data_IF_174150604612
#
_entry.id   IF_174150604612
#
_cell.length_a   1.000
_cell.length_b   1.000
_cell.length_c   1.000
_cell.angle_alpha   90.00
_cell.angle_beta   90.00
_cell.angle_gamma   90.00
#
_symmetry.space_group_name_H-M   'P 1'
#
loop_
_entity.id
_entity.type
_entity.pdbx_description
1 polymer ?
#
# COMPACT_ATOMS: atom_id res chain seq x y z
N UNK A 1 -17.14 -56.27 -68.12
CA UNK A 1 -17.96 -56.60 -67.09
C UNK A 1 -17.93 -55.99 -65.56
N UNK A 2 -19.08 -55.25 -65.34
CA UNK A 2 -19.66 -54.21 -64.01
C UNK A 2 -19.00 -52.50 -64.98
N UNK A 3 -20.20 -52.10 -65.02
CA UNK A 3 -21.55 -51.66 -64.62
C UNK A 3 -21.73 -51.33 -62.88
N UNK A 4 -22.39 -50.69 -62.08
CA UNK A 4 -23.03 -49.68 -62.27
C UNK A 4 -22.71 -48.74 -61.21
N UNK A 5 -23.28 -47.36 -61.44
CA UNK A 5 -23.69 -46.39 -60.89
C UNK A 5 -23.94 -45.67 -59.25
N UNK A 6 -23.81 -44.69 -58.89
CA UNK A 6 -24.20 -43.24 -59.89
C UNK A 6 -23.77 -42.23 -59.19
N UNK A 7 -24.60 -41.01 -60.40
CA UNK A 7 -23.86 -39.42 -59.39
C UNK A 7 -25.53 -39.23 -59.06
N UNK A 8 -26.07 -37.56 -59.14
CA UNK A 8 -25.11 -36.83 -59.53
C UNK A 8 -25.41 -35.09 -58.61
N UNK A 9 -25.12 -34.09 -58.96
CA UNK A 9 -25.42 -33.21 -58.64
C UNK A 9 -25.19 -32.30 -57.59
N UNK A 10 -24.36 -31.21 -57.99
CA UNK A 10 -24.78 -29.68 -57.90
C UNK A 10 -25.95 -29.33 -56.99
N UNK A 11 -25.66 -28.49 -55.71
CA UNK A 11 -26.58 -27.42 -55.57
C UNK A 11 -26.07 -26.29 -54.72
N UNK A 12 -26.26 -25.18 -54.99
CA UNK A 12 -25.92 -23.64 -54.81
C UNK A 12 -26.50 -23.16 -53.94
N UNK A 13 -25.94 -23.09 -52.45
CA UNK A 13 -26.90 -22.03 -51.72
C UNK A 13 -26.34 -21.18 -50.96
N UNK A 14 -25.53 -20.32 -51.32
CA UNK A 14 -25.81 -18.78 -50.67
C UNK A 14 -26.74 -18.49 -49.81
N UNK A 15 -26.84 -18.60 -48.49
CA UNK A 15 -27.14 -17.94 -47.38
C UNK A 15 -26.88 -17.89 -45.96
N UNK A 16 -26.56 -16.75 -45.32
CA UNK A 16 -26.47 -16.48 -44.07
C UNK A 16 -26.32 -17.26 -42.86
N UNK A 17 -25.01 -16.81 -41.88
CA UNK A 17 -25.52 -15.99 -40.72
C UNK A 17 -24.63 -16.52 -39.57
N UNK A 18 -24.36 -15.78 -38.12
CA UNK A 18 -23.77 -16.01 -37.37
C UNK A 18 -22.97 -17.14 -36.60
N UNK A 19 -21.91 -16.07 -35.73
CA UNK A 19 -21.48 -16.92 -34.62
C UNK A 19 -19.96 -16.69 -34.52
N UNK A 20 -19.28 -15.96 -35.47
CA UNK A 20 -17.42 -15.67 -34.94
C UNK A 20 -17.60 -15.41 -34.01
N UNK A 21 -17.20 -16.14 -32.94
CA UNK A 21 -17.21 -15.70 -31.27
C UNK A 21 -16.20 -14.88 -31.40
N UNK A 22 -16.31 -13.24 -30.57
CA UNK A 22 -15.53 -12.29 -30.75
C UNK A 22 -14.26 -12.70 -29.60
N UNK A 23 -13.23 -12.83 -30.06
CA UNK A 23 -11.75 -12.54 -29.23
C UNK A 23 -11.90 -11.94 -28.12
N UNK A 24 -12.69 -12.81 -26.53
CA UNK A 24 -12.66 -12.06 -26.10
C UNK A 24 -11.42 -11.12 -25.53
N UNK A 25 -12.00 -9.69 -25.71
CA UNK A 25 -11.15 -8.73 -25.69
C UNK A 25 -10.35 -9.17 -23.89
N UNK A 26 -9.10 -8.99 -23.45
CA UNK A 26 -8.51 -8.94 -22.58
C UNK A 26 -9.52 -7.77 -21.66
N UNK A 27 -10.38 -8.49 -20.54
CA UNK A 27 -10.95 -7.22 -19.77
C UNK A 27 -9.39 -6.58 -18.71
N UNK A 28 -9.56 -5.69 -19.13
CA UNK A 28 -8.93 -4.39 -18.43
C UNK A 28 -8.57 -4.52 -16.79
N UNK A 29 -7.42 -4.89 -16.49
CA UNK A 29 -7.90 -5.16 -15.26
C UNK A 29 -8.41 -4.07 -13.92
N UNK A 30 -9.52 -4.96 -13.31
CA UNK A 30 -10.17 -3.75 -12.50
C UNK A 30 -11.86 -3.21 -13.13
N UNK A 31 -11.76 -3.86 -14.67
CA UNK A 31 -12.95 -3.75 -15.54
C UNK A 31 -14.26 -4.43 -14.64
N UNK A 32 -14.02 -5.20 -13.58
CA UNK A 32 -14.95 -5.93 -12.63
C UNK A 32 -15.47 -5.23 -11.64
N UNK A 33 -14.10 -4.60 -10.95
CA UNK A 33 -14.70 -3.99 -9.80
C UNK A 33 -15.58 -2.79 -10.38
N UNK A 34 -16.98 -2.70 -9.08
CA UNK A 34 -18.03 -1.47 -9.06
C UNK A 34 -17.49 -0.49 -8.37
N UNK A 35 -17.31 0.71 -8.75
CA UNK A 35 -17.10 1.81 -7.94
C UNK A 35 -18.19 1.78 -6.99
N UNK A 36 -16.76 2.04 -5.54
CA UNK A 36 -18.22 1.77 -4.46
C UNK A 36 -19.29 3.24 -4.15
N UNK A 37 -20.16 2.91 -3.62
CA UNK A 37 -21.81 4.19 -3.68
C UNK A 37 -21.35 5.00 -2.19
N UNK A 38 -20.20 5.65 -2.17
CA UNK A 38 -20.36 6.19 -0.78
C UNK A 38 -21.71 6.89 -0.09
N UNK A 39 -22.54 7.12 -0.79
CA UNK A 39 -23.84 7.94 -0.43
C UNK A 39 -24.18 6.78 0.52
N UNK A 40 -24.29 5.44 0.19
CA UNK A 40 -24.83 4.14 0.57
C UNK A 40 -23.95 3.86 1.58
N UNK A 41 -22.82 4.13 1.92
CA UNK A 41 -22.01 3.53 2.99
C UNK A 41 -21.33 4.44 4.01
N UNK A 42 -22.20 3.96 5.57
CA UNK A 42 -21.35 4.25 6.48
C UNK A 42 -20.37 3.86 6.92
N UNK A 43 -19.43 5.18 6.64
CA UNK A 43 -18.09 4.77 7.45
C UNK A 43 -17.63 5.04 9.02
N UNK A 44 -17.29 4.49 9.47
CA UNK A 44 -16.36 4.64 10.88
C UNK A 44 -15.28 5.44 10.72
N UNK A 45 -15.22 6.37 11.69
CA UNK A 45 -14.75 7.46 12.46
C UNK A 45 -13.54 7.01 13.17
N UNK A 46 -12.61 7.24 12.96
CA UNK A 46 -10.92 6.75 13.20
C UNK A 46 -10.46 8.52 13.35
N UNK A 47 -9.41 8.29 14.39
CA UNK A 47 -8.99 9.20 14.70
C UNK A 47 -7.28 9.44 13.68
N UNK A 48 -7.04 10.75 13.28
CA UNK A 48 -5.57 10.80 12.69
C UNK A 48 -4.72 11.12 12.78
N UNK A 49 -5.05 12.23 14.08
CA UNK A 49 -3.53 13.31 14.95
C UNK A 49 -3.38 12.35 15.65
N UNK A 50 -1.67 11.86 15.92
CA UNK A 50 -1.60 11.45 16.58
C UNK A 50 -0.26 11.67 17.32
N UNK A 51 0.22 12.72 16.67
CA UNK A 51 1.34 14.05 16.94
C UNK A 51 1.28 14.50 18.12
N UNK A 52 1.82 14.76 18.97
CA UNK A 52 2.36 15.47 19.97
C UNK A 52 3.79 15.72 19.84
N UNK A 53 4.04 17.05 20.01
CA UNK A 53 5.19 17.68 19.52
C UNK A 53 6.18 17.75 21.04
N UNK A 54 7.03 17.31 21.29
CA UNK A 54 8.00 16.60 22.43
C UNK A 54 8.68 18.12 22.86
N UNK A 55 8.73 18.38 24.09
CA UNK A 55 9.36 19.19 25.11
C UNK A 55 10.34 20.15 24.36
N UNK A 56 11.68 18.41 24.20
CA UNK A 56 12.49 19.31 23.36
C UNK A 56 12.92 19.83 22.12
N UNK A 57 11.66 18.98 21.14
CA UNK A 57 11.22 19.83 20.19
C UNK A 57 11.22 20.87 20.30
N UNK A 58 9.96 21.42 20.55
CA UNK A 58 9.15 22.84 21.20
C UNK A 58 10.17 23.81 21.65
N UNK A 59 11.44 23.47 22.43
CA UNK A 59 12.30 24.52 23.19
C UNK A 59 13.51 24.62 22.25
N UNK A 60 13.53 23.86 21.11
CA UNK A 60 14.38 24.53 20.36
C UNK A 60 14.65 25.57 19.09
N UNK A 61 15.61 27.00 19.39
CA UNK A 61 15.28 27.54 18.50
C UNK A 61 15.35 27.66 16.70
N UNK A 62 14.53 28.33 16.16
CA UNK A 62 14.40 28.27 14.77
C UNK A 62 15.31 28.64 14.20
N UNK A 63 16.95 29.01 14.74
CA UNK A 63 18.17 29.04 14.06
C UNK A 63 19.02 27.48 14.30
N UNK A 64 18.45 26.66 15.10
CA UNK A 64 19.05 24.92 15.33
C UNK A 64 18.11 24.48 14.43
N UNK A 65 17.01 24.56 14.30
CA UNK A 65 16.23 23.62 13.20
C UNK A 65 16.34 24.38 11.48
N UNK A 66 16.81 25.36 11.44
CA UNK A 66 17.31 25.77 10.25
C UNK A 66 18.54 24.69 9.94
N UNK A 67 19.43 25.24 11.12
CA UNK A 67 21.13 24.47 10.44
C UNK A 67 20.72 23.04 10.51
N UNK A 68 20.25 22.57 11.19
CA UNK A 68 19.57 20.82 11.02
C UNK A 68 19.29 20.26 9.61
N UNK A 69 18.02 21.33 9.02
CA UNK A 69 17.45 20.89 7.89
C UNK A 69 18.73 21.74 6.58
N UNK A 70 19.42 22.21 6.67
CA UNK A 70 20.76 22.59 5.76
C UNK A 70 21.39 21.44 6.49
N UNK A 71 22.31 21.40 7.13
CA UNK A 71 22.56 19.78 7.04
C UNK A 71 22.18 18.60 6.99
N UNK A 72 21.67 18.49 7.14
CA UNK A 72 20.29 17.20 6.42
C UNK A 72 19.51 16.94 5.44
N UNK A 73 20.01 17.69 4.40
CA UNK A 73 19.30 18.78 3.36
C UNK A 73 18.25 18.25 3.02
N UNK A 74 17.39 18.54 4.16
CA UNK A 74 15.96 18.78 3.92
C UNK A 74 15.33 19.69 3.55
N UNK A 75 14.69 19.78 2.46
CA UNK A 75 13.38 20.65 2.03
C UNK A 75 12.23 20.49 2.50
N UNK A 76 11.16 21.63 3.03
CA UNK A 76 9.90 21.54 3.49
C UNK A 76 8.97 22.07 2.92
N UNK A 77 7.79 21.94 2.12
CA UNK A 77 6.95 22.74 1.96
C UNK A 77 5.54 22.37 2.22
N UNK A 78 4.58 23.32 2.38
CA UNK A 78 3.22 22.75 2.93
C UNK A 78 2.93 24.10 4.35
N UNK A 79 1.65 24.09 4.60
CA UNK A 79 1.01 24.52 5.59
C UNK A 79 1.17 24.27 6.72
N UNK A 80 1.69 24.54 7.85
CA UNK A 80 2.04 24.50 9.64
C UNK A 80 2.55 22.91 9.49
N UNK A 81 3.59 23.00 8.64
CA UNK A 81 4.24 21.37 9.21
C UNK A 81 5.27 21.90 10.36
N UNK A 82 4.98 20.16 11.23
CA UNK A 82 5.76 20.17 12.20
C UNK A 82 6.92 20.17 11.92
N UNK A 83 7.93 20.62 13.35
CA UNK A 83 8.92 20.80 13.43
C UNK A 83 9.93 19.13 13.14
N UNK A 84 11.15 19.10 13.25
CA UNK A 84 11.60 17.96 12.53
C UNK A 84 11.93 17.22 13.98
N UNK A 85 11.88 16.30 14.16
CA UNK A 85 13.00 15.39 15.17
C UNK A 85 14.38 15.03 15.21
N UNK A 86 14.84 15.15 15.94
CA UNK A 86 16.37 14.79 15.76
C UNK A 86 16.91 13.17 16.68
N UNK A 87 15.76 13.05 17.64
CA UNK A 87 15.58 11.31 18.23
C UNK A 87 14.32 11.01 17.67
N UNK A 88 14.44 9.68 18.11
CA UNK A 88 12.87 8.65 18.08
C UNK A 88 12.27 8.90 19.26
N UNK A 89 12.91 9.50 20.09
CA UNK A 89 11.90 9.68 21.82
C UNK A 89 10.97 10.94 21.70
N UNK A 90 11.47 11.65 20.43
CA UNK A 90 10.96 12.73 20.60
C UNK A 90 9.55 12.93 18.93
N UNK A 91 9.94 11.82 18.44
CA UNK A 91 8.10 11.44 18.00
C UNK A 91 6.76 11.18 18.43
N UNK A 92 7.15 10.53 19.83
CA UNK A 92 5.90 10.12 20.59
C UNK A 92 5.78 8.73 20.43
N UNK A 93 6.44 8.12 20.23
CA UNK A 93 6.67 6.09 19.59
C UNK A 93 5.74 5.76 20.74
N UNK A 94 4.99 4.40 20.34
CA UNK A 94 4.66 3.83 21.45
C UNK A 94 5.91 3.08 22.39
N UNK A 95 5.69 2.52 23.63
CA UNK A 95 6.81 2.35 24.31
C UNK A 95 7.24 0.99 23.86
N UNK A 96 6.71 -0.12 23.11
CA UNK A 96 6.98 -1.54 22.50
C UNK A 96 7.18 -0.75 20.93
N UNK A 97 6.97 -0.03 20.36
CA UNK A 97 7.63 0.58 19.07
C UNK A 97 9.03 1.31 19.40
N UNK A 98 9.40 1.83 20.34
CA UNK A 98 11.04 2.38 20.62
C UNK A 98 11.51 1.43 21.27
N UNK A 99 11.35 -0.10 22.02
CA UNK A 99 11.91 -0.96 22.37
C UNK A 99 12.27 -1.93 21.00
N UNK A 100 11.52 -1.94 20.04
CA UNK A 100 11.77 -2.50 18.58
C UNK A 100 13.03 -2.26 18.12
N UNK A 101 12.81 -0.61 18.10
CA UNK A 101 14.10 0.51 17.36
C UNK A 101 15.43 0.48 17.88
N UNK A 102 14.93 -0.03 19.24
CA UNK A 102 16.73 -0.12 20.20
C UNK A 102 16.97 -1.39 19.70
N UNK A 103 16.30 -2.29 19.72
CA UNK A 103 16.87 -4.08 19.43
C UNK A 103 17.21 -3.88 17.96
N UNK A 104 17.19 -3.07 17.14
CA UNK A 104 17.17 -2.94 15.73
C UNK A 104 18.45 -2.06 15.75
N UNK A 105 18.97 -1.78 16.75
CA UNK A 105 20.04 -0.90 16.77
C UNK A 105 19.98 0.64 16.33
N UNK A 106 18.71 1.23 16.00
CA UNK A 106 18.82 2.62 15.56
C UNK A 106 18.95 3.53 16.31
N UNK A 107 19.69 4.41 16.12
CA UNK A 107 20.29 5.08 16.81
C UNK A 107 19.56 6.30 16.93
N UNK A 108 19.77 7.03 15.56
CA UNK A 108 18.66 7.97 14.70
C UNK A 108 17.87 7.94 14.32
N UNK A 109 17.23 8.92 13.90
CA UNK A 109 16.22 9.10 12.85
C UNK A 109 17.05 9.59 11.46
N UNK A 110 16.25 8.79 10.47
CA UNK A 110 17.57 9.36 8.78
C UNK A 110 17.00 10.93 8.80
N UNK A 111 17.55 11.29 7.99
CA UNK A 111 16.66 13.32 7.73
C UNK A 111 15.24 12.81 6.94
N UNK A 112 15.07 11.58 6.49
CA UNK A 112 13.23 11.56 6.00
C UNK A 112 12.92 11.01 7.17
N UNK A 113 13.30 10.25 7.82
CA UNK A 113 12.03 10.46 9.09
C UNK A 113 12.20 11.22 10.10
N UNK A 114 13.30 12.19 10.14
CA UNK A 114 13.31 12.85 11.34
C UNK A 114 11.91 14.55 10.60
N UNK A 115 11.82 14.31 9.51
CA UNK A 115 10.77 15.43 9.09
C UNK A 115 9.80 14.46 8.84
N UNK A 116 9.52 12.89 8.17
CA UNK A 116 8.72 12.44 7.60
C UNK A 116 7.85 11.80 9.13
N UNK A 117 7.81 11.45 10.13
CA UNK A 117 7.72 10.95 11.19
C UNK A 117 6.17 11.68 12.06
N UNK A 118 6.72 12.79 12.24
CA UNK A 118 5.92 14.37 12.71
C UNK A 118 4.54 14.43 11.72
N UNK A 119 4.91 14.60 10.33
CA UNK A 119 3.76 15.01 9.62
C UNK A 119 2.91 13.65 8.93
N UNK A 120 3.26 12.00 9.22
CA UNK A 120 3.11 11.46 8.83
C UNK A 120 1.88 11.01 10.21
N UNK A 121 2.60 11.13 11.78
CA UNK A 121 1.83 11.15 12.71
C UNK A 121 0.69 12.00 13.01
N UNK A 122 1.18 13.68 12.26
CA UNK A 122 -0.06 14.08 12.11
C UNK A 122 -1.90 14.04 11.22
N UNK A 123 -1.31 12.93 10.86
CA UNK A 123 -2.38 12.15 10.13
C UNK A 123 -2.75 12.97 8.68
N UNK A 124 -1.87 13.98 8.48
CA UNK A 124 -1.75 14.72 6.70
C UNK A 124 -1.40 14.28 5.85
N UNK A 125 -1.54 14.20 4.67
CA UNK A 125 -1.41 13.64 3.68
C UNK A 125 0.16 14.20 3.40
N UNK A 126 1.20 13.17 2.69
CA UNK A 126 2.64 13.57 2.76
C UNK A 126 3.06 13.17 1.20
N UNK A 127 3.70 13.52 0.90
CA UNK A 127 4.74 13.41 -0.21
C UNK A 127 6.03 13.71 0.03
N UNK A 128 7.02 12.40 0.38
CA UNK A 128 8.51 12.25 0.76
C UNK A 128 9.08 11.82 -0.06
N UNK A 129 10.00 12.63 -0.75
CA UNK A 129 10.77 12.49 -1.55
C UNK A 129 12.23 12.19 -1.34
N UNK A 130 12.84 11.44 -1.19
CA UNK A 130 14.04 10.87 -0.47
C UNK A 130 15.18 9.77 -1.42
N UNK A 131 16.41 9.44 -1.74
CA UNK A 131 16.82 8.41 -2.50
C UNK A 131 16.55 7.41 -1.83
N UNK A 132 16.91 5.86 -2.62
CA UNK A 132 17.02 4.71 -2.23
C UNK A 132 17.86 4.43 -0.81
N UNK A 133 17.59 3.55 -0.22
CA UNK A 133 18.13 3.53 0.94
C UNK A 133 18.39 4.37 2.20
N UNK A 134 17.44 5.13 1.91
CA UNK A 134 17.20 6.91 2.79
C UNK A 134 16.19 6.16 4.20
N UNK A 135 16.34 4.90 4.44
CA UNK A 135 14.89 4.55 5.38
C UNK A 135 13.70 5.02 5.26
N UNK A 136 12.82 5.45 3.71
CA UNK A 136 11.74 5.74 3.75
C UNK A 136 10.61 4.96 4.14
N UNK A 137 10.80 2.93 3.94
CA UNK A 137 10.13 1.91 4.49
C UNK A 137 9.65 2.26 6.15
N UNK A 138 10.70 2.78 6.94
CA UNK A 138 10.47 2.86 8.46
C UNK A 138 9.78 4.49 8.93
N UNK A 139 9.82 5.37 8.10
CA UNK A 139 9.25 6.35 8.05
C UNK A 139 7.92 6.76 8.02
N UNK A 140 7.05 5.75 6.73
CA UNK A 140 5.83 5.34 6.70
C UNK A 140 4.90 4.32 7.58
N UNK A 141 6.31 3.23 7.93
CA UNK A 141 5.53 2.20 9.14
C UNK A 141 5.38 2.58 10.29
N UNK A 142 6.30 3.05 10.76
CA UNK A 142 6.52 3.39 12.23
C UNK A 142 5.06 4.36 12.76
N UNK A 143 4.36 5.42 11.76
CA UNK A 143 3.11 5.91 11.60
C UNK A 143 2.07 4.63 11.69
N UNK A 144 2.17 4.06 10.85
CA UNK A 144 1.20 3.47 10.43
C UNK A 144 0.91 2.40 11.96
N UNK A 145 1.82 1.93 12.33
CA UNK A 145 1.65 0.77 13.28
C UNK A 145 0.61 1.53 14.20
N UNK A 146 0.88 2.81 14.56
CA UNK A 146 0.52 3.89 15.55
C UNK A 146 -1.29 3.66 15.31
N UNK A 147 -1.09 4.50 13.86
CA UNK A 147 -2.85 4.34 13.44
C UNK A 147 -3.77 2.86 13.16
N UNK A 148 -2.73 1.96 12.94
CA UNK A 148 -3.62 0.65 13.40
C UNK A 148 -3.86 0.15 14.81
N UNK A 149 -3.07 0.41 15.40
CA UNK A 149 -3.50 0.27 17.42
C UNK A 149 -4.20 1.06 17.88
N UNK A 150 -4.67 2.36 17.29
CA UNK A 150 -5.82 3.29 17.88
C UNK A 150 -6.91 2.75 17.36
N UNK A 151 -7.42 1.75 16.37
CA UNK A 151 -8.53 1.35 15.56
C UNK A 151 -8.92 0.07 16.06
N UNK A 152 -10.39 -0.52 16.06
CA UNK A 152 -11.07 -1.12 16.27
C UNK A 152 -10.20 -2.50 15.72
N UNK A 153 -9.65 -3.68 16.60
CA UNK A 153 -9.49 -5.05 16.02
C UNK A 153 -10.22 -5.42 15.02
N UNK A 154 -9.78 -6.19 13.42
CA UNK A 154 -10.17 -6.91 12.50
C UNK A 154 -10.72 -7.75 13.34
N UNK A 155 -12.45 -7.68 12.19
CA UNK A 155 -13.47 -8.94 12.37
C UNK A 155 -12.92 -9.55 11.55
N UNK A 156 -13.36 -10.81 11.53
CA UNK A 156 -13.89 -12.05 10.24
C UNK A 156 -14.22 -11.07 9.16
N UNK A 157 -13.50 -11.22 7.73
CA UNK A 157 -13.93 -10.84 6.43
C UNK A 157 -13.40 -9.03 6.33
N UNK A 158 -13.17 -8.41 7.14
CA UNK A 158 -12.24 -7.12 6.97
C UNK A 158 -10.98 -7.05 6.38
N UNK A 159 -10.70 -6.21 5.80
CA UNK A 159 -9.84 -5.83 5.02
C UNK A 159 -8.90 -4.85 5.83
N UNK A 160 -7.46 -4.78 5.09
CA UNK A 160 -6.14 -4.43 6.01
C UNK A 160 -6.62 -2.95 6.54
N UNK A 161 -6.07 -2.53 7.36
CA UNK A 161 -6.05 -0.94 7.73
C UNK A 161 -4.87 -0.06 6.69
N UNK A 162 -3.88 -0.72 6.66
CA UNK A 162 -2.88 0.16 6.27
C UNK A 162 -2.46 -0.79 5.12
N UNK A 163 -2.89 -0.07 3.93
CA UNK A 163 -1.93 -0.85 2.10
C UNK A 163 -0.94 0.34 2.07
N UNK A 164 0.40 -0.72 1.60
CA UNK A 164 1.33 -0.13 1.07
C UNK A 164 1.60 -1.20 -0.50
N UNK A 165 1.41 0.47 -1.56
CA UNK A 165 1.52 -0.15 -3.01
C UNK A 165 3.24 0.01 -3.27
N UNK A 166 3.78 -0.88 -4.08
CA UNK A 166 4.94 -0.85 -4.73
C UNK A 166 5.05 -1.49 -5.85
N UNK A 167 5.90 -1.02 -7.08
CA UNK A 167 5.95 -1.14 -8.26
C UNK A 167 6.38 -2.38 -8.34
N UNK A 168 7.07 -3.26 -7.88
CA UNK A 168 7.88 -4.84 -8.13
C UNK A 168 7.98 -5.70 -7.28
N UNK A 169 7.63 -6.93 -7.43
CA UNK A 169 7.64 -8.06 -6.16
C UNK A 169 8.95 -7.82 -5.31
N UNK A 170 9.98 -7.62 -5.88
CA UNK A 170 11.76 -7.53 -5.30
C UNK A 170 11.31 -6.57 -4.12
N UNK A 171 10.53 -5.53 -4.73
CA UNK A 171 10.02 -4.30 -3.29
C UNK A 171 9.31 -4.77 -2.56
N UNK A 172 8.32 -5.59 -3.07
CA UNK A 172 7.19 -5.80 -2.19
C UNK A 172 7.82 -6.74 -0.88
N UNK A 173 8.83 -7.95 -1.23
CA UNK A 173 9.35 -8.95 -0.11
C UNK A 173 10.10 -8.32 0.61
N UNK A 174 10.86 -7.04 -0.20
CA UNK A 174 11.94 -6.16 0.97
C UNK A 174 10.86 -5.18 1.80
N UNK A 175 9.82 -4.82 1.41
CA UNK A 175 9.00 -3.61 2.70
C UNK A 175 7.99 -4.83 3.64
N UNK A 176 7.56 -5.36 3.03
CA UNK A 176 7.05 -7.04 3.61
C UNK A 176 7.68 -7.67 4.74
N UNK A 177 9.26 -7.64 4.49
CA UNK A 177 10.23 -8.35 5.80
C UNK A 177 10.32 -7.29 6.71
N UNK A 178 10.78 -6.15 6.73
CA UNK A 178 10.83 -4.62 7.10
C UNK A 178 9.48 -4.58 8.14
N UNK A 179 8.44 -4.41 7.55
CA UNK A 179 7.03 -4.43 7.96
C UNK A 179 6.98 -5.59 9.13
N UNK A 180 7.18 -7.16 8.74
CA UNK A 180 6.59 -8.14 9.65
C UNK A 180 7.76 -7.71 10.67
N UNK A 181 8.85 -7.17 10.88
CA UNK A 181 9.92 -7.02 11.63
C UNK A 181 9.76 -6.01 12.74
N UNK A 182 8.91 -4.79 12.44
CA UNK A 182 8.46 -3.79 13.10
C UNK A 182 7.19 -4.10 13.57
N UNK A 183 5.92 -4.57 12.77
CA UNK A 183 4.67 -4.85 13.38
C UNK A 183 4.63 -6.27 14.09
N UNK A 184 5.67 -6.93 14.34
CA UNK A 184 6.17 -8.16 15.58
C UNK A 184 5.77 -7.61 16.98
N UNK A 185 6.41 -6.03 16.78
CA UNK A 185 6.79 -5.90 18.40
C UNK A 185 5.74 -5.67 19.01
N UNK A 186 4.30 -4.87 18.42
CA UNK A 186 2.82 -4.79 18.45
C UNK A 186 1.99 -5.19 17.93
N UNK A 187 2.41 -6.86 17.83
CA UNK A 187 1.46 -8.02 17.49
C UNK A 187 0.55 -7.51 16.18
N UNK A 188 1.39 -6.67 15.26
CA UNK A 188 0.31 -6.87 13.75
C UNK A 188 0.53 -7.61 13.08
N UNK A 189 -0.43 -8.10 12.25
CA UNK A 189 -0.25 -9.38 11.31
C UNK A 189 -0.41 -8.48 9.36
N UNK A 190 0.88 -8.94 8.78
CA UNK A 190 1.41 -8.70 7.72
C UNK A 190 1.18 -9.55 6.31
N UNK A 191 0.65 -9.43 5.46
CA UNK A 191 0.38 -9.90 4.02
C UNK A 191 1.08 -9.23 3.01
N UNK A 192 1.96 -10.22 2.22
CA UNK A 192 2.57 -10.07 0.83
C UNK A 192 1.33 -10.16 -0.20
N UNK A 193 1.19 -9.36 -1.40
CA UNK A 193 0.12 -9.76 -2.28
C UNK A 193 1.08 -9.22 -3.64
N UNK A 194 1.99 -10.48 -4.68
CA UNK A 194 2.36 -9.61 -5.66
C UNK A 194 2.31 -11.21 -6.82
N UNK A 195 2.60 -10.61 -8.17
CA UNK A 195 2.71 -11.33 -9.31
C UNK A 195 3.71 -12.36 -9.20
N UNK A 196 4.02 -13.60 -10.13
CA UNK A 196 4.81 -14.79 -9.81
C UNK A 196 5.12 -15.26 -8.66
N UNK A 197 3.97 -15.99 -8.16
CA UNK A 197 3.48 -16.66 -6.71
C UNK A 197 2.24 -17.42 -6.66
N UNK A 198 1.84 -18.49 -6.41
CA UNK A 198 0.61 -19.19 -6.49
C UNK A 198 -0.14 -18.26 -5.81
N UNK A 199 -1.27 -17.31 -6.64
CA UNK A 199 -2.80 -17.63 -6.16
C UNK A 199 -3.33 -17.79 -5.28
N UNK A 200 -2.95 -19.31 -4.85
CA UNK A 200 -3.88 -20.15 -3.99
C UNK A 200 -3.31 -19.86 -2.54
N UNK A 201 -1.65 -19.60 -2.38
CA UNK A 201 -1.11 -19.51 -1.43
C UNK A 201 -1.26 -17.87 -0.68
N UNK A 202 -1.07 -16.93 -1.29
CA UNK A 202 -1.16 -15.91 -0.69
C UNK A 202 -2.94 -15.40 -0.34
N UNK A 203 -3.70 -16.58 -1.22
CA UNK A 203 -5.22 -15.89 -0.76
C UNK A 203 -5.59 -16.46 0.32
N UNK A 204 -4.92 -17.75 0.82
CA UNK A 204 -4.81 -18.50 1.99
C UNK A 204 -4.29 -17.94 3.66
N UNK A 205 -3.45 -16.91 3.11
CA UNK A 205 -2.41 -15.87 3.68
C UNK A 205 -3.65 -14.42 4.07
N UNK A 206 -4.61 -14.40 3.04
CA UNK A 206 -5.93 -13.00 3.09
C UNK A 206 -6.35 -13.56 4.32
N UNK A 207 -6.94 -14.57 4.60
CA UNK A 207 -7.68 -15.09 5.63
C UNK A 207 -7.59 -14.94 6.94
N UNK A 208 -6.46 -15.24 6.83
CA UNK A 208 -5.83 -14.58 8.62
C UNK A 208 -5.65 -13.60 9.25
N UNK A 209 -6.89 -12.37 8.54
CA UNK A 209 -6.97 -10.69 9.24
C UNK A 209 -5.79 -10.42 9.54
N UNK A 210 -5.55 -9.35 8.30
CA UNK A 210 -4.25 -8.99 8.09
C UNK A 210 -4.62 -7.54 7.92
N UNK A 211 -4.02 -6.40 9.61
CA UNK A 211 -3.53 -5.37 9.42
C UNK A 211 -2.51 -4.13 8.67
N UNK A 212 -1.90 -5.00 7.96
CA UNK A 212 -1.05 -4.79 7.31
C UNK A 212 -1.22 -5.37 5.53
N UNK A 213 -1.24 -5.10 4.60
CA UNK A 213 -1.32 -5.67 3.39
C UNK A 213 0.37 -4.55 2.68
N UNK A 214 1.34 -5.26 1.85
CA UNK A 214 1.94 -4.77 0.90
C UNK A 214 1.79 -5.62 -0.58
N UNK A 215 1.63 -5.02 -1.46
CA UNK A 215 1.42 -5.64 -3.26
C UNK A 215 1.24 -4.65 -4.23
N UNK A 216 1.84 -5.19 -5.37
CA UNK A 216 1.51 -4.82 -6.11
C UNK A 216 0.80 -4.44 -7.23
N UNK A 217 0.11 -3.30 -7.80
CA UNK A 217 -1.17 -2.88 -8.00
C UNK A 217 -1.74 -3.96 -8.58
N UNK A 218 -1.37 -4.98 -9.59
CA UNK A 218 -1.58 -5.80 -10.24
C UNK A 218 -2.43 -7.00 -9.65
N UNK A 219 -2.47 -7.24 -9.12
CA UNK A 219 -1.92 -9.09 -8.13
C UNK A 219 -3.24 -7.96 -6.91
N UNK A 220 -3.17 -7.03 -6.46
CA UNK A 220 -4.13 -6.12 -5.28
C UNK A 220 -5.49 -6.23 -5.99
N UNK A 221 -5.35 -5.86 -7.77
CA UNK A 221 -6.87 -6.10 -8.28
C UNK A 221 -7.09 -7.48 -8.45
N UNK A 222 -6.77 -8.20 -8.83
CA UNK A 222 -7.00 -9.55 -8.74
C UNK A 222 -7.55 -10.33 -7.90
N UNK A 223 -7.01 -9.93 -6.22
CA UNK A 223 -8.29 -10.68 -5.49
C UNK A 223 -9.28 -9.61 -4.98
N UNK A 224 -9.27 -7.98 -5.19
CA UNK A 224 -10.13 -7.49 -5.26
C UNK A 224 -11.86 -7.83 -6.21
N UNK A 225 -11.30 -8.34 -7.62
CA UNK A 225 -11.93 -8.75 -8.38
C UNK A 225 -12.97 -9.92 -7.84
N UNK A 226 -11.62 -11.11 -7.43
CA UNK A 226 -12.64 -12.02 -6.60
C UNK A 226 -12.88 -11.98 -5.25
N UNK A 227 -13.07 -10.94 -4.71
CA UNK A 227 -13.51 -11.12 -3.30
C UNK A 227 -12.82 -11.15 -2.27
N UNK A 228 -11.42 -12.23 -2.60
CA UNK A 228 -10.57 -12.21 -1.46
C UNK A 228 -9.73 -11.07 -0.47
N UNK A 229 -10.31 -10.07 -0.93
CA UNK A 229 -9.91 -8.93 -0.13
C UNK A 229 -10.91 -7.62 -0.22
N UNK A 230 -11.08 -6.83 0.47
CA UNK A 230 -11.31 -5.79 0.27
C UNK A 230 -11.25 -4.35 1.15
N UNK A 231 -11.00 -2.92 0.87
CA UNK A 231 -10.85 -2.08 1.43
C UNK A 231 -11.53 -0.94 2.13
N UNK A 232 -12.46 -1.50 2.83
CA UNK A 232 -13.08 -0.86 3.34
C UNK A 232 -12.85 -0.23 5.06
N UNK A 233 -11.49 -0.76 5.40
CA UNK A 233 -10.85 -0.53 6.54
C UNK A 233 -9.81 -0.01 6.60
N UNK A 234 -9.52 0.31 5.12
CA UNK A 234 -8.15 1.00 4.39
C UNK A 234 -8.02 2.29 4.86
N UNK A 235 -7.64 3.04 5.87
CA UNK A 235 -7.26 4.29 6.47
C UNK A 235 -5.84 5.02 6.35
N UNK A 236 -4.93 3.97 5.82
CA UNK A 236 -3.67 4.40 5.80
C UNK A 236 -3.03 3.88 4.42
N UNK A 237 -2.50 4.66 3.50
CA UNK A 237 -2.46 4.19 2.14
C UNK A 237 -1.08 4.58 1.55
N UNK A 238 -0.28 4.07 1.24
CA UNK A 238 1.22 4.10 0.63
C UNK A 238 1.38 3.70 -0.14
N UNK A 239 1.98 4.84 -1.63
CA UNK A 239 2.39 4.66 -2.68
C UNK A 239 3.93 4.95 -2.41
N UNK A 240 4.78 3.75 -2.47
CA UNK A 240 6.32 3.45 -2.51
C UNK A 240 6.77 3.61 -4.01
N UNK A 241 8.00 3.94 -4.50
CA UNK A 241 8.04 4.51 -5.70
C UNK A 241 6.80 4.85 -6.63
N UNK A 242 6.31 6.08 -6.17
CA UNK A 242 4.84 6.63 -6.96
C UNK A 242 5.15 6.60 -8.03
N UNK A 243 6.71 7.32 -8.18
CA UNK A 243 6.94 7.85 -9.78
C UNK A 243 6.63 6.62 -11.10
N UNK A 244 7.81 5.58 -10.17
CA UNK A 244 7.91 4.27 -11.25
C UNK A 244 6.59 3.98 -11.87
N UNK A 245 5.71 3.66 -10.44
CA UNK A 245 4.22 3.34 -10.83
C UNK A 245 3.81 3.80 -11.74
N UNK A 246 3.70 4.94 -12.00
CA UNK A 246 3.15 5.68 -13.30
C UNK A 246 4.29 5.55 -14.68
N UNK A 247 5.04 5.38 -14.55
CA UNK A 247 6.13 5.18 -15.57
C UNK A 247 5.73 3.73 -15.93
N UNK A 248 5.46 2.43 -15.24
CA UNK A 248 5.46 1.46 -15.75
C UNK A 248 4.03 1.53 -15.88
N UNK A 249 3.29 1.98 -15.81
CA UNK A 249 1.63 1.76 -16.67
C UNK A 249 0.43 1.34 -15.51
N UNK A 250 0.92 1.20 -14.28
CA UNK A 250 0.08 1.32 -13.55
C UNK A 250 -0.67 2.36 -13.16
N UNK A 251 -0.73 3.65 -13.62
CA UNK A 251 -1.68 4.95 -13.44
C UNK A 251 -3.25 4.28 -13.20
N UNK A 252 -3.63 3.63 -14.54
CA UNK A 252 -4.93 2.93 -14.58
C UNK A 252 -5.78 2.09 -13.73
N UNK A 253 -4.45 1.28 -13.20
CA UNK A 253 -4.81 0.51 -11.78
C UNK A 253 -4.90 1.17 -10.50
N UNK A 254 -4.36 2.37 -10.53
CA UNK A 254 -4.09 3.12 -9.03
C UNK A 254 -4.95 4.05 -9.49
N UNK A 255 -6.11 5.02 -10.37
CA UNK A 255 -6.88 5.54 -10.33
C UNK A 255 -8.69 5.08 -10.00
#
# INVERSE_FOLDING_TARGET
GGARNGGPLNDSYYRNGHGGAGLSRFDEPGSRLRKPDWSSIKLSKFRKDFYYEHQDVTDRSDGEIQDFLEDAEICVEGEDVPRPVFEFKEAGLPSKVMKRIDELGWKRPTPIQSQGLPMALSGRDVVGIARTGSGKTASFLLPALVHIRDQPELRRGDGPICLVLVPTRELAQQVDSVARDLAAAVGISVVACYGGEAKRIQKQNLYRQNEICVSTPGRLLDFLESGDINLRRCTYLVLDEADRMLDMGFEPQIR
#
